data_IF_300940399474
#
_entry.id   IF_300940399474
#
_cell.length_a   1.000
_cell.length_b   1.000
_cell.length_c   1.000
_cell.angle_alpha   90.00
_cell.angle_beta   90.00
_cell.angle_gamma   90.00
#
_symmetry.space_group_name_H-M   'P 1'
#
loop_
_entity.id
_entity.type
_entity.pdbx_description
1 polymer ?
#
# COMPACT_ATOMS: atom_id res chain seq x y z
N UNK A 1 -5.02 -12.51 2.83
CA UNK A 1 -3.22 -12.07 3.27
C UNK A 1 -3.06 -10.70 4.22
N UNK A 2 -2.04 -10.68 5.21
CA UNK A 2 -2.17 -9.02 5.70
C UNK A 2 -0.82 -8.50 5.55
N UNK A 3 -0.68 -7.47 4.89
CA UNK A 3 0.75 -6.50 4.18
C UNK A 3 0.62 -5.26 5.66
N UNK A 4 1.44 -4.93 6.37
CA UNK A 4 1.41 -4.30 7.45
C UNK A 4 3.14 -3.26 7.43
N UNK A 5 2.91 -2.13 7.00
CA UNK A 5 3.98 -1.13 6.82
C UNK A 5 4.09 -0.27 8.28
N UNK A 6 5.84 -0.01 8.37
CA UNK A 6 5.63 0.57 9.47
C UNK A 6 6.76 1.91 8.85
N UNK A 7 6.78 3.02 9.64
CA UNK A 7 7.71 4.75 9.24
C UNK A 7 9.20 3.78 9.38
N UNK A 8 9.86 3.83 8.74
CA UNK A 8 11.42 3.21 8.91
C UNK A 8 11.59 1.98 8.08
N UNK A 9 10.74 0.65 8.39
CA UNK A 9 10.56 -0.67 7.58
C UNK A 9 11.66 -0.43 6.44
N UNK A 10 12.23 -1.07 5.73
CA UNK A 10 12.49 -1.33 4.43
C UNK A 10 11.79 -1.77 3.47
N UNK A 11 12.02 -1.37 1.91
CA UNK A 11 10.92 -2.07 1.17
C UNK A 11 10.34 -3.30 1.02
N UNK A 12 9.41 -3.48 0.77
CA UNK A 12 8.82 -4.60 0.86
C UNK A 12 9.13 -5.76 0.01
N UNK A 13 9.70 -6.70 -0.02
CA UNK A 13 10.00 -8.27 -0.83
C UNK A 13 8.55 -8.22 -2.34
N UNK A 14 8.58 -8.26 -3.17
CA UNK A 14 7.34 -8.75 -4.06
C UNK A 14 6.74 -9.72 -3.60
N UNK A 15 5.24 -9.59 -3.57
CA UNK A 15 3.99 -10.04 -2.63
C UNK A 15 3.54 -11.28 -3.78
N UNK A 16 3.21 -12.48 -3.28
CA UNK A 16 3.30 -13.63 -4.08
C UNK A 16 1.55 -13.91 -3.67
N UNK A 17 0.64 -14.29 -4.36
CA UNK A 17 -1.04 -14.33 -4.17
C UNK A 17 -1.65 -15.22 -5.83
N UNK A 18 -2.72 -15.65 -5.21
CA UNK A 18 -3.57 -16.41 -6.36
C UNK A 18 -4.40 -15.72 -6.90
N UNK A 19 -4.47 -15.64 -7.70
CA UNK A 19 -6.13 -15.05 -8.77
C UNK A 19 -7.69 -15.23 -7.51
N UNK A 20 -8.20 -14.35 -6.93
CA UNK A 20 -9.24 -14.53 -6.22
C UNK A 20 -9.14 -14.35 -4.78
N UNK A 21 -7.59 -14.11 -4.40
CA UNK A 21 -7.27 -13.52 -3.12
C UNK A 21 -7.42 -12.31 -2.70
N UNK A 22 -7.81 -11.84 -1.43
CA UNK A 22 -7.97 -10.46 -0.48
C UNK A 22 -6.79 -10.18 0.16
N UNK A 23 -6.00 -9.14 0.05
CA UNK A 23 -5.07 -8.65 0.56
C UNK A 23 -5.52 -7.09 1.78
N UNK A 24 -5.31 -7.57 3.02
CA UNK A 24 -4.91 -6.46 3.71
C UNK A 24 -4.09 -5.89 3.90
N UNK A 25 -4.39 -4.25 3.65
CA UNK A 25 -2.49 -3.76 4.05
C UNK A 25 -3.18 -2.30 5.08
N UNK A 26 -1.85 -2.79 6.23
CA UNK A 26 -2.31 -1.44 6.84
C UNK A 26 -0.74 -0.89 6.76
N UNK A 27 -0.75 0.76 6.06
CA UNK A 27 0.21 1.60 6.27
C UNK A 27 0.36 2.28 7.63
N UNK A 28 0.95 2.43 8.48
CA UNK A 28 1.17 2.99 9.76
C UNK A 28 1.59 4.10 9.69
N UNK A 29 0.80 5.39 9.80
CA UNK A 29 1.24 6.33 9.77
C UNK A 29 2.02 6.86 11.05
N UNK A 30 2.23 8.56 11.13
CA UNK A 30 2.77 9.03 12.52
C UNK A 30 2.30 10.08 12.82
N UNK A 31 2.68 10.62 14.17
CA UNK A 31 1.49 11.76 14.54
C UNK A 31 2.40 13.20 13.26
N UNK A 32 3.81 13.25 12.94
CA UNK A 32 4.10 14.17 12.25
C UNK A 32 3.73 13.88 10.55
N UNK A 33 3.17 12.10 9.89
CA UNK A 33 3.16 11.77 8.74
C UNK A 33 2.26 10.99 8.47
N UNK A 34 1.67 11.62 7.43
CA UNK A 34 0.35 10.66 6.65
C UNK A 34 0.22 10.18 5.48
N UNK A 35 -0.15 8.64 5.03
CA UNK A 35 0.03 8.02 3.90
C UNK A 35 -1.17 8.85 3.02
N UNK A 36 -1.28 9.23 1.80
CA UNK A 36 -2.22 8.93 0.73
C UNK A 36 -2.95 7.81 0.68
N UNK A 37 -4.15 7.32 0.62
CA UNK A 37 -4.84 6.08 0.41
C UNK A 37 -4.12 5.23 -0.63
N UNK A 38 -4.01 4.29 -0.51
CA UNK A 38 -3.47 3.20 -1.34
C UNK A 38 -3.99 3.22 -2.40
N UNK A 39 -2.99 3.24 -3.94
CA UNK A 39 -3.56 2.97 -4.86
C UNK A 39 -3.06 1.74 -6.05
N UNK A 40 -3.62 1.29 -6.78
CA UNK A 40 -2.89 0.78 -7.83
C UNK A 40 -3.13 1.16 -8.64
N UNK A 41 -1.27 1.19 -9.53
CA UNK A 41 -1.01 1.77 -10.84
C UNK A 41 -0.61 1.20 -11.75
N UNK A 42 -0.51 -0.46 -11.65
CA UNK A 42 -0.67 -0.92 -12.66
C UNK A 42 -1.14 -2.73 -12.29
N UNK A 43 -1.36 -3.43 -13.27
CA UNK A 43 -2.08 -4.45 -12.98
C UNK A 43 -2.93 -5.30 -13.00
N UNK A 44 -3.41 -6.28 -12.14
CA UNK A 44 -4.73 -7.20 -12.20
C UNK A 44 -5.19 -6.92 -10.97
N UNK A 45 -5.03 -5.64 -10.10
CA UNK A 45 -5.40 -5.37 -8.78
C UNK A 45 -6.89 -4.46 -8.69
N UNK A 46 -7.58 -4.57 -7.72
CA UNK A 46 -8.91 -3.85 -7.64
C UNK A 46 -9.24 -3.15 -5.88
N UNK A 47 -8.96 -2.01 -5.67
CA UNK A 47 -8.79 -1.47 -3.97
C UNK A 47 -10.69 -1.64 -4.01
N UNK A 48 -11.20 -2.38 -3.03
CA UNK A 48 -12.22 -2.95 -2.96
C UNK A 48 -12.47 -1.60 -1.45
N UNK A 49 -11.77 -1.44 -0.46
CA UNK A 49 -12.07 -0.95 0.74
C UNK A 49 -10.80 0.39 0.78
N UNK A 50 -10.95 1.15 1.29
CA UNK A 50 -9.76 2.22 1.62
C UNK A 50 -10.19 2.67 2.69
N UNK A 51 -9.81 3.77 3.95
CA UNK A 51 -9.72 3.80 5.13
C UNK A 51 -8.78 4.74 5.50
N UNK A 52 -8.70 6.11 5.63
CA UNK A 52 -7.63 6.93 6.60
C UNK A 52 -7.67 7.71 7.82
N UNK A 53 -6.95 7.00 8.43
CA UNK A 53 -7.57 7.83 10.14
C UNK A 53 -6.24 7.97 10.43
N UNK A 54 -5.61 9.17 10.65
CA UNK A 54 -4.60 9.92 11.65
C UNK A 54 -3.21 9.45 10.54
N UNK A 55 -3.38 10.13 9.66
CA UNK A 55 -2.84 8.83 8.30
C UNK A 55 -1.91 8.11 8.50
N UNK A 56 -2.67 6.70 9.23
CA UNK A 56 -2.72 5.18 9.31
C UNK A 56 -3.59 5.23 7.89
N UNK A 57 -3.07 4.42 7.21
CA UNK A 57 -4.27 3.68 6.02
C UNK A 57 -4.11 2.44 6.41
N UNK A 58 -5.46 2.13 6.11
CA UNK A 58 -6.03 0.67 6.01
C UNK A 58 -6.89 0.22 4.65
N UNK A 59 -6.36 -0.43 3.61
CA UNK A 59 -6.93 -1.03 1.94
C UNK A 59 -7.20 -2.08 2.42
N UNK A 60 -8.56 -2.62 1.43
CA UNK A 60 -8.67 -4.31 1.27
C UNK A 60 -8.72 -4.10 -0.80
N UNK A 61 -7.78 -5.36 -1.02
CA UNK A 61 -7.42 -5.08 -2.46
C UNK A 61 -7.52 -6.97 -2.80
N UNK A 62 -8.30 -6.88 -4.31
CA UNK A 62 -8.75 -7.94 -4.62
C UNK A 62 -7.76 -8.22 -6.14
N UNK A 63 -7.16 -9.33 -5.85
CA UNK A 63 -6.53 -9.97 -6.75
C UNK A 63 -7.50 -10.36 -8.22
N UNK A 64 -7.86 -9.53 -9.53
CA UNK A 64 -8.76 -10.10 -9.59
C UNK A 64 -8.26 -10.63 -11.08
N UNK A 65 -7.31 -10.71 -11.72
CA UNK A 65 -6.53 -11.37 -12.46
C UNK A 65 -5.34 -11.65 -12.61
N UNK A 66 -4.53 -12.86 -13.49
CA UNK A 66 -3.16 -13.00 -13.46
C UNK A 66 -2.07 -11.96 -14.13
N UNK A 67 -1.12 -11.82 -13.67
CA UNK A 67 -0.06 -11.11 -13.63
C UNK A 67 0.65 -10.41 -12.81
N UNK A 68 1.62 -9.77 -13.59
CA UNK A 68 1.66 -8.14 -12.08
C UNK A 68 1.52 -7.02 -11.66
N UNK A 69 0.92 -6.78 -10.64
CA UNK A 69 0.92 -5.42 -10.37
C UNK A 69 2.05 -4.44 -9.31
N UNK A 70 1.18 -4.03 -9.20
CA UNK A 70 1.89 -2.51 -8.44
C UNK A 70 1.45 -1.67 -7.42
N UNK A 71 1.28 -1.66 -5.95
CA UNK A 71 0.36 -0.96 -5.33
C UNK A 71 1.32 0.17 -4.78
N UNK A 72 0.39 1.66 -4.43
CA UNK A 72 1.66 2.82 -4.74
C UNK A 72 0.95 3.60 -3.43
N UNK A 73 1.74 4.16 -2.30
CA UNK A 73 0.89 5.00 -1.89
C UNK A 73 1.97 6.21 -0.91
N UNK A 74 1.97 7.21 -0.55
CA UNK A 74 2.68 8.42 -0.06
C UNK A 74 2.48 8.77 0.94
N UNK A 75 3.53 8.78 1.74
CA UNK A 75 3.99 9.30 2.66
C UNK A 75 3.91 10.87 2.73
N UNK A 76 3.54 12.14 3.98
CA UNK A 76 4.54 13.16 3.34
C UNK A 76 4.49 13.86 5.08
N UNK A 77 4.96 15.00 5.53
CA UNK A 77 5.45 15.39 6.68
C UNK A 77 4.09 16.48 6.76
N UNK A 78 3.44 16.38 7.93
CA UNK A 78 2.57 17.32 7.98
C UNK A 78 2.60 19.13 8.64
N UNK A 79 3.39 18.75 8.78
CA UNK A 79 4.64 20.29 9.32
C UNK A 79 4.69 21.36 8.58
N UNK A 80 5.85 21.73 8.96
CA UNK A 80 6.73 22.98 7.70
C UNK A 80 6.45 22.51 6.64
N UNK A 81 6.85 23.54 5.26
CA UNK A 81 6.85 22.89 3.69
C UNK A 81 8.51 22.61 3.48
N UNK A 82 9.16 22.97 4.55
CA UNK A 82 10.63 22.55 4.48
C UNK A 82 10.91 21.60 5.62
N UNK A 83 10.15 21.11 6.23
CA UNK A 83 9.98 19.74 6.68
C UNK A 83 10.91 18.39 5.69
N UNK A 84 10.89 17.33 6.59
CA UNK A 84 12.00 16.26 5.88
C UNK A 84 11.05 15.67 4.97
N UNK A 85 12.02 14.75 3.88
CA UNK A 85 11.04 14.34 2.35
C UNK A 85 10.21 13.49 2.78
N UNK A 86 9.06 13.63 1.73
CA UNK A 86 7.54 12.84 1.78
C UNK A 86 9.08 11.07 1.07
N UNK A 87 7.94 10.27 1.50
CA UNK A 87 8.30 8.94 1.38
C UNK A 87 7.55 8.08 0.37
N UNK A 88 7.60 7.80 -0.43
CA UNK A 88 7.30 6.72 -1.58
C UNK A 88 6.98 4.80 -1.25
N UNK A 89 5.91 4.68 -0.65
CA UNK A 89 5.54 3.18 -0.53
C UNK A 89 4.95 2.97 -1.81
N UNK A 90 5.98 1.31 -1.89
CA UNK A 90 5.80 0.36 -3.44
C UNK A 90 5.14 -0.94 -2.50
N UNK A 91 4.47 -1.93 -3.67
CA UNK A 91 4.33 -3.25 -3.37
C UNK A 91 4.07 -3.92 -4.83
N UNK A 92 4.80 -4.54 -5.31
CA UNK A 92 4.88 -5.39 -5.97
C UNK A 92 4.25 -6.34 -5.83
N UNK A 93 2.99 -7.08 -6.40
CA UNK A 93 2.21 -8.23 -6.11
C UNK A 93 2.31 -8.65 -7.46
N UNK A 94 2.24 -9.97 -7.17
CA UNK A 94 2.42 -11.39 -8.60
C UNK A 94 1.55 -12.08 -8.27
N UNK A 95 1.00 -11.69 -9.09
CA UNK A 95 -1.09 -12.88 -9.16
C UNK A 95 -0.51 -14.13 -9.80
N UNK A 96 -0.78 -14.94 -9.67
CA UNK A 96 -0.67 -16.33 -9.66
C UNK A 96 -2.05 -17.03 -10.52
N UNK A 97 -2.23 -17.39 -11.92
CA UNK A 97 -3.38 -18.29 -11.91
C UNK A 97 -3.75 -19.26 -10.67
N UNK A 98 -5.25 -19.73 -10.41
CA UNK A 98 -5.90 -20.53 -9.95
C UNK A 98 -5.67 -22.28 -9.94
#
# INVERSE_FOLDING_TARGET
>A
MEVVHRPGDPPEPPLHVQMGDEVHITLRGSPAYGWTPVEVVAGPLTVTASETTDGTVRATVDAVGAGEAELRSTSSFRGDRFGPQTRLWRLLVHVEPA
#
